data_IF_608289708690
#
_entry.id   IF_608289708690
#
_cell.length_a   1.000
_cell.length_b   1.000
_cell.length_c   1.000
_cell.angle_alpha   90.00
_cell.angle_beta   90.00
_cell.angle_gamma   90.00
#
_symmetry.space_group_name_H-M   'P 1'
#
loop_
_entity.id
_entity.type
_entity.pdbx_description
1 polymer ?
#
# COMPACT_ATOMS: atom_id res chain seq x y z
N UNK A 1 -11.03 -0.08 -16.08
CA UNK A 1 -11.38 0.99 -16.43
C UNK A 1 -12.03 1.86 -17.54
N UNK A 2 -12.12 0.89 -18.20
CA UNK A 2 -12.86 1.74 -20.01
C UNK A 2 -14.31 1.13 -19.71
N UNK A 3 -14.69 0.15 -19.17
CA UNK A 3 -15.86 -0.62 -18.42
C UNK A 3 -16.55 0.59 -18.00
N UNK A 4 -16.09 0.82 -16.80
CA UNK A 4 -16.69 2.03 -16.18
C UNK A 4 -16.72 3.49 -16.67
N UNK A 5 -16.10 3.72 -17.52
CA UNK A 5 -15.94 4.77 -17.85
C UNK A 5 -17.38 5.18 -19.15
N UNK A 6 -17.76 3.58 -19.26
CA UNK A 6 -18.69 3.69 -20.96
C UNK A 6 -20.22 3.36 -19.81
N UNK A 7 -20.14 2.39 -18.56
CA UNK A 7 -21.35 2.38 -17.63
C UNK A 7 -21.40 4.07 -17.20
N UNK A 8 -20.58 4.83 -16.52
CA UNK A 8 -20.99 5.85 -15.93
C UNK A 8 -21.60 7.23 -16.75
N UNK A 9 -20.88 7.02 -18.05
CA UNK A 9 -21.47 8.26 -19.23
C UNK A 9 -23.19 7.59 -19.72
N UNK A 10 -23.52 6.25 -19.37
CA UNK A 10 -24.75 5.75 -19.72
C UNK A 10 -25.52 6.46 -18.13
N UNK A 11 -25.11 6.88 -17.36
CA UNK A 11 -25.48 7.62 -16.15
C UNK A 11 -26.62 6.33 -14.90
N UNK A 12 -25.54 5.44 -14.78
CA UNK A 12 -25.55 4.24 -14.22
C UNK A 12 -24.97 4.85 -12.84
N UNK A 13 -25.60 3.88 -10.82
CA UNK A 13 -25.71 4.35 -10.16
C UNK A 13 -23.94 3.86 -9.66
N UNK A 14 -23.34 4.74 -8.88
CA UNK A 14 -22.32 4.31 -8.08
C UNK A 14 -21.99 3.36 -7.94
N UNK A 15 -22.86 2.92 -7.31
CA UNK A 15 -22.95 1.05 -6.81
C UNK A 15 -22.96 0.43 -7.92
N UNK A 16 -23.87 0.43 -9.22
CA UNK A 16 -23.58 -0.59 -10.20
C UNK A 16 -22.35 -0.74 -10.71
N UNK A 17 -21.65 0.56 -10.82
CA UNK A 17 -19.79 0.90 -11.08
C UNK A 17 -19.13 0.17 -10.05
N UNK A 18 -19.36 -0.16 -8.95
CA UNK A 18 -18.54 -0.62 -8.31
C UNK A 18 -18.94 -2.11 -8.30
N UNK A 19 -20.44 -2.40 -8.21
CA UNK A 19 -20.20 -3.91 -8.68
C UNK A 19 -20.02 -4.36 -9.81
N UNK A 20 -19.89 -3.74 -11.07
CA UNK A 20 -19.57 -4.30 -12.18
C UNK A 20 -17.97 -4.68 -11.82
N UNK A 21 -17.46 -3.35 -11.51
CA UNK A 21 -15.67 -3.93 -11.29
C UNK A 21 -15.28 -4.44 -10.20
N UNK A 22 -15.83 -4.79 -9.77
CA UNK A 22 -15.85 -6.13 -8.35
C UNK A 22 -15.84 -7.49 -9.25
N UNK A 23 -17.06 -7.41 -10.20
CA UNK A 23 -17.02 -8.77 -10.96
C UNK A 23 -15.78 -8.81 -12.28
N UNK A 24 -15.71 -7.77 -12.35
CA UNK A 24 -14.58 -8.08 -13.51
C UNK A 24 -13.16 -8.95 -12.56
N UNK A 25 -13.03 -8.47 -11.55
CA UNK A 25 -11.99 -8.91 -10.93
C UNK A 25 -12.09 -10.32 -10.51
N UNK A 26 -13.42 -11.21 -10.70
CA UNK A 26 -13.51 -12.78 -10.77
C UNK A 26 -12.71 -12.99 -12.24
N UNK A 27 -12.87 -12.49 -13.12
CA UNK A 27 -12.29 -13.00 -14.27
C UNK A 27 -10.74 -13.59 -14.22
N UNK A 28 -9.94 -12.49 -13.52
CA UNK A 28 -8.38 -12.76 -13.55
C UNK A 28 -7.96 -14.25 -13.24
N UNK A 29 -8.46 -14.16 -11.77
CA UNK A 29 -8.24 -15.92 -11.31
C UNK A 29 -9.39 -16.93 -12.30
N UNK A 30 -10.20 -17.10 -12.87
CA UNK A 30 -10.53 -17.97 -13.85
C UNK A 30 -9.74 -18.12 -15.06
N UNK A 31 -9.13 -16.99 -15.62
CA UNK A 31 -8.38 -16.84 -16.96
C UNK A 31 -6.65 -17.55 -16.57
N UNK A 32 -6.06 -17.20 -15.25
CA UNK A 32 -5.31 -18.02 -14.66
C UNK A 32 -5.56 -19.44 -14.49
N UNK A 33 -6.70 -19.95 -14.42
CA UNK A 33 -6.56 -21.04 -13.60
C UNK A 33 -6.60 -22.10 -15.13
N UNK A 34 -7.49 -21.45 -16.33
CA UNK A 34 -7.46 -22.04 -17.52
C UNK A 34 -6.44 -21.89 -17.98
N UNK A 35 -4.79 -20.95 -18.02
CA UNK A 35 -3.64 -20.84 -18.64
C UNK A 35 -3.31 -22.00 -18.10
N UNK A 36 -3.13 -22.15 -16.75
CA UNK A 36 -2.53 -23.64 -15.51
C UNK A 36 -2.83 -24.78 -16.37
N UNK A 37 -3.86 -25.05 -16.21
CA UNK A 37 -4.56 -25.83 -16.55
C UNK A 37 -3.98 -26.49 -18.00
N UNK A 38 -3.77 -25.74 -18.48
CA UNK A 38 -3.78 -25.69 -20.36
C UNK A 38 -1.58 -25.91 -20.27
N UNK A 39 -1.05 -24.83 -19.55
CA UNK A 39 0.14 -25.07 -19.59
C UNK A 39 1.14 -26.01 -18.96
N UNK A 40 0.56 -26.86 -17.47
CA UNK A 40 1.13 -27.09 -16.83
C UNK A 40 0.18 -28.43 -16.51
N UNK A 41 1.40 -29.79 -16.39
CA UNK A 41 -0.01 -31.10 -15.81
C UNK A 41 0.56 -30.98 -14.36
N UNK A 42 -0.30 -30.21 -13.57
CA UNK A 42 -0.74 -30.20 -12.06
C UNK A 42 -1.21 -31.55 -11.47
N UNK A 43 -0.78 -32.57 -10.69
CA UNK A 43 -1.35 -33.93 -10.61
C UNK A 43 -2.21 -32.90 -9.01
N UNK A 44 -3.19 -32.95 -9.12
CA UNK A 44 -4.01 -32.15 -8.06
C UNK A 44 -3.99 -33.30 -7.12
N UNK A 45 -3.86 -34.67 -6.99
CA UNK A 45 -4.36 -35.56 -6.00
C UNK A 45 -2.88 -36.41 -5.35
N UNK A 46 -1.75 -35.13 -5.17
CA UNK A 46 -0.53 -36.03 -4.25
C UNK A 46 -0.82 -35.70 -3.09
N UNK A 47 -1.13 -36.19 -2.12
CA UNK A 47 -0.97 -36.15 -0.65
C UNK A 47 0.11 -35.99 -0.32
N UNK A 48 0.79 -34.83 0.35
CA UNK A 48 1.73 -34.48 1.06
C UNK A 48 1.78 -34.84 2.55
N UNK A 49 2.56 -35.54 2.75
CA UNK A 49 3.22 -36.01 4.03
C UNK A 49 3.39 -34.95 5.31
N UNK A 50 3.98 -33.73 4.35
CA UNK A 50 3.97 -32.54 5.58
C UNK A 50 3.61 -31.05 4.40
N UNK A 51 3.36 -30.23 5.22
CA UNK A 51 2.78 -29.23 4.52
C UNK A 51 4.03 -28.35 3.71
N UNK A 52 3.62 -28.34 2.28
CA UNK A 52 4.52 -27.76 1.60
C UNK A 52 5.16 -26.35 1.62
N UNK A 53 4.14 -25.35 2.19
CA UNK A 53 4.36 -24.10 2.52
C UNK A 53 4.24 -24.08 4.02
N UNK A 54 4.90 -23.83 4.81
CA UNK A 54 5.60 -23.83 6.09
C UNK A 54 4.61 -22.43 7.06
N UNK A 55 4.77 -21.66 6.11
CA UNK A 55 4.78 -20.12 6.31
C UNK A 55 3.46 -19.22 5.86
N UNK A 56 2.51 -20.16 5.39
CA UNK A 56 1.40 -19.75 4.75
C UNK A 56 0.65 -18.96 5.11
N UNK A 57 0.09 -19.25 6.68
CA UNK A 57 -0.47 -18.58 7.19
C UNK A 57 -0.09 -17.42 7.94
N UNK A 58 1.69 -16.70 8.31
CA UNK A 58 2.48 -15.82 8.64
C UNK A 58 2.11 -14.94 7.41
N UNK A 59 1.80 -15.45 6.17
CA UNK A 59 1.54 -14.25 4.97
C UNK A 59 0.54 -14.15 5.07
N UNK A 60 -0.30 -14.46 4.99
CA UNK A 60 -1.67 -14.13 5.01
C UNK A 60 -2.25 -12.61 5.82
N UNK A 61 -1.45 -13.37 7.20
CA UNK A 61 -1.75 -12.40 8.56
C UNK A 61 -1.01 -11.34 8.48
N UNK A 62 0.04 -11.36 7.77
CA UNK A 62 1.16 -10.10 7.08
C UNK A 62 -0.09 -9.58 5.94
N UNK A 63 -0.16 -9.93 5.30
CA UNK A 63 -1.54 -9.46 3.89
C UNK A 63 -2.61 -8.41 4.63
N UNK A 64 -3.50 -9.49 5.76
CA UNK A 64 -4.43 -8.70 6.16
C UNK A 64 -3.96 -7.38 7.29
N UNK A 65 -3.17 -7.51 8.20
CA UNK A 65 -2.76 -6.14 9.07
C UNK A 65 -2.05 -5.31 7.58
N UNK A 66 -1.67 -5.63 6.66
CA UNK A 66 -1.02 -4.32 5.77
C UNK A 66 -2.46 -3.91 5.33
N UNK A 67 -3.75 -4.73 4.99
CA UNK A 67 -5.21 -3.94 4.04
C UNK A 67 -5.36 -3.21 5.31
N UNK A 68 -5.41 -3.72 6.55
CA UNK A 68 -5.73 -2.83 7.72
C UNK A 68 -5.20 -1.65 7.72
N UNK A 69 -4.15 -1.62 7.50
CA UNK A 69 -3.45 -0.83 7.87
C UNK A 69 -3.24 0.31 6.68
N UNK A 70 -3.32 0.34 5.95
CA UNK A 70 -4.36 0.99 4.62
C UNK A 70 -5.46 1.38 4.67
N UNK A 71 -6.16 0.36 4.95
CA UNK A 71 -7.53 0.88 5.44
C UNK A 71 -8.10 1.66 6.38
N UNK A 72 -7.39 1.63 7.76
CA UNK A 72 -7.86 2.77 8.68
C UNK A 72 -7.91 3.62 8.95
N UNK A 73 -7.43 4.34 8.33
CA UNK A 73 -7.54 6.34 8.01
C UNK A 73 -8.83 6.59 7.71
N UNK A 74 -9.35 5.90 6.50
CA UNK A 74 -10.56 5.87 6.45
C UNK A 74 -12.01 5.82 7.25
N UNK A 75 -11.68 4.68 7.79
CA UNK A 75 -12.55 3.78 8.91
C UNK A 75 -12.32 4.83 9.99
N UNK A 76 -11.62 5.35 10.43
CA UNK A 76 -10.95 5.98 12.01
C UNK A 76 -11.91 7.34 11.66
N UNK A 77 -11.61 7.65 10.44
CA UNK A 77 -12.38 9.39 9.81
C UNK A 77 -14.00 9.31 9.83
N UNK A 78 -14.14 7.93 9.38
CA UNK A 78 -16.03 7.80 8.88
C UNK A 78 -16.76 7.43 10.48
N UNK A 79 -16.17 7.37 11.22
CA UNK A 79 -16.47 6.56 12.47
C UNK A 79 -16.39 7.79 13.85
N UNK A 80 -15.31 8.61 13.58
CA UNK A 80 -14.99 9.32 14.75
C UNK A 80 -15.06 10.96 14.37
N UNK A 81 -15.24 11.10 12.71
CA UNK A 81 -15.15 12.59 12.34
C UNK A 81 -16.16 12.67 11.60
N UNK A 82 -16.20 13.35 10.54
CA UNK A 82 -16.95 13.98 9.53
C UNK A 82 -16.91 13.34 8.28
N UNK A 83 -18.04 13.21 7.17
CA UNK A 83 -17.91 12.78 5.70
C UNK A 83 -17.28 13.90 5.06
N UNK A 84 -17.32 15.15 5.66
CA UNK A 84 -16.01 16.11 5.07
C UNK A 84 -14.99 15.82 5.28
N UNK A 85 -14.49 15.65 6.01
CA UNK A 85 -12.83 15.21 6.74
C UNK A 85 -12.59 13.80 5.54
N UNK A 86 -13.71 12.96 5.46
CA UNK A 86 -13.16 11.65 4.70
C UNK A 86 -13.21 12.19 3.43
N UNK A 87 -13.75 13.07 2.64
CA UNK A 87 -14.05 13.66 1.29
C UNK A 87 -12.89 14.14 1.44
N UNK A 88 -12.43 15.34 2.14
CA UNK A 88 -11.12 15.96 2.07
C UNK A 88 -9.74 14.91 2.01
N UNK A 89 -9.56 14.01 3.06
CA UNK A 89 -8.60 12.77 2.65
C UNK A 89 -8.41 12.04 1.71
N UNK A 90 -9.81 11.73 1.48
CA UNK A 90 -10.31 10.72 -0.27
C UNK A 90 -9.34 11.60 -1.42
N UNK A 91 -9.48 12.94 -1.50
CA UNK A 91 -8.71 13.53 -2.73
C UNK A 91 -7.72 13.82 -2.46
N UNK A 92 -6.82 13.95 -1.29
CA UNK A 92 -5.36 13.75 -0.72
C UNK A 92 -4.52 12.33 -1.40
N UNK A 93 -5.19 11.48 -0.65
CA UNK A 93 -5.06 9.82 -0.72
C UNK A 93 -4.85 9.55 -2.24
N UNK A 94 -5.62 9.58 -2.74
CA UNK A 94 -5.97 9.67 -4.34
C UNK A 94 -4.65 10.02 -4.84
N UNK A 95 -4.75 11.42 -4.98
CA UNK A 95 -3.12 11.83 -5.68
C UNK A 95 -1.71 11.15 -4.88
N UNK A 96 -1.43 11.47 -3.95
CA UNK A 96 -0.23 10.72 -3.30
C UNK A 96 -0.18 9.05 -2.94
N UNK A 97 -1.80 8.40 -2.67
CA UNK A 97 -1.14 7.35 -3.60
C UNK A 97 -1.30 6.48 -4.74
N UNK A 98 -1.70 7.17 -5.72
CA UNK A 98 -0.81 7.34 -6.81
C UNK A 98 0.27 6.99 -7.05
N UNK A 99 1.07 8.44 -6.36
CA UNK A 99 2.28 8.66 -6.71
C UNK A 99 3.11 7.17 -6.04
N UNK A 100 2.90 6.56 -4.74
CA UNK A 100 2.94 5.31 -4.17
C UNK A 100 2.97 4.16 -4.93
N UNK A 101 2.16 4.18 -5.38
CA UNK A 101 1.70 3.19 -6.89
C UNK A 101 2.49 2.78 -7.60
N UNK A 102 3.59 3.95 -8.18
CA UNK A 102 4.55 3.77 -9.50
C UNK A 102 5.63 2.99 -8.81
N UNK A 103 6.49 3.35 -7.42
CA UNK A 103 7.08 2.51 -6.74
C UNK A 103 6.70 1.18 -6.32
N UNK A 104 5.32 0.62 -6.09
CA UNK A 104 5.02 -0.47 -5.93
C UNK A 104 5.06 -1.06 -6.99
N UNK A 105 4.51 -0.65 -8.06
CA UNK A 105 4.55 -1.42 -9.73
C UNK A 105 6.17 -1.71 -10.21
N UNK A 106 7.28 -0.97 -9.49
CA UNK A 106 8.20 -1.15 -10.11
C UNK A 106 8.81 -2.58 -9.23
N UNK A 107 8.62 -2.38 -8.20
CA UNK A 107 9.19 -2.86 -6.79
C UNK A 107 8.59 -4.76 -6.85
N UNK A 108 7.11 -5.38 -7.99
CA UNK A 108 7.24 -6.28 -7.91
C UNK A 108 7.86 -7.60 -8.50
N UNK A 109 8.32 -6.74 -9.54
CA UNK A 109 9.20 -7.35 -10.43
C UNK A 109 10.99 -7.97 -9.67
N UNK A 110 11.21 -6.93 -8.92
CA UNK A 110 12.47 -7.10 -8.38
C UNK A 110 12.60 -7.70 -7.39
N UNK A 111 11.27 -8.17 -6.66
CA UNK A 111 11.14 -9.47 -5.62
C UNK A 111 11.31 -10.38 -6.00
N UNK A 112 11.00 -10.82 -7.00
CA UNK A 112 11.37 -12.17 -7.63
C UNK A 112 13.02 -12.69 -7.84
N UNK A 113 13.68 -11.45 -8.24
CA UNK A 113 14.81 -11.58 -8.73
C UNK A 113 15.40 -11.76 -7.68
N UNK A 114 15.59 -10.69 -6.41
CA UNK A 114 16.29 -11.16 -5.02
C UNK A 114 15.81 -12.37 -4.41
N UNK A 115 14.18 -13.10 -4.41
CA UNK A 115 14.03 -14.28 -4.40
C UNK A 115 15.40 -15.69 -5.14
N UNK A 116 15.16 -15.27 -6.39
CA UNK A 116 16.16 -16.35 -7.06
C UNK A 116 17.77 -16.11 -6.59
N UNK A 117 18.10 -15.03 -6.36
CA UNK A 117 19.27 -14.72 -6.26
C UNK A 117 19.93 -15.26 -4.76
N UNK A 118 19.03 -14.81 -3.93
CA UNK A 118 18.48 -15.83 -2.31
C UNK A 118 18.72 -17.05 -2.44
N UNK A 119 18.02 -17.97 -2.96
CA UNK A 119 17.54 -19.17 -3.17
C UNK A 119 19.38 -19.87 -4.03
N UNK A 120 19.64 -19.38 -5.46
CA UNK A 120 20.79 -19.80 -5.16
C UNK A 120 22.08 -19.60 -4.78
N UNK A 121 21.97 -19.02 -3.30
CA UNK A 121 23.52 -18.42 -2.71
C UNK A 121 24.05 -17.53 -3.30
N UNK A 122 24.17 -16.69 -4.53
CA UNK A 122 24.74 -15.59 -4.81
C UNK A 122 25.16 -14.24 -3.93
N UNK A 123 25.22 -14.63 -3.06
CA UNK A 123 25.28 -13.79 -1.98
C UNK A 123 25.96 -11.89 -2.09
N UNK A 124 27.15 -11.96 -3.10
CA UNK A 124 28.05 -11.45 -3.75
C UNK A 124 26.97 -9.83 -5.00
N UNK A 125 26.14 -10.88 -5.36
CA UNK A 125 25.66 -10.88 -6.41
C UNK A 125 24.00 -9.90 -5.78
N UNK A 126 23.52 -10.29 -5.04
CA UNK A 126 22.18 -9.79 -4.39
C UNK A 126 22.61 -8.76 -3.64
N UNK A 127 23.71 -8.92 -2.56
CA UNK A 127 24.29 -7.28 -2.14
C UNK A 127 24.26 -6.06 -2.93
N UNK A 128 24.86 -6.37 -4.30
CA UNK A 128 25.34 -4.87 -5.39
C UNK A 128 23.82 -4.87 -5.90
N UNK A 129 23.16 -6.09 -6.19
CA UNK A 129 21.72 -5.64 -6.58
C UNK A 129 20.90 -4.88 -5.62
N UNK A 130 20.74 -4.80 -4.14
CA UNK A 130 19.69 -4.57 -3.26
C UNK A 130 20.41 -3.43 -3.37
N UNK A 131 22.09 -2.79 -3.24
CA UNK A 131 22.47 -1.49 -2.53
C UNK A 131 22.26 -0.61 -4.21
N UNK A 132 21.79 -1.26 -5.09
CA UNK A 132 21.30 -0.69 -6.63
C UNK A 132 19.87 0.07 -6.09
N UNK A 133 18.98 -0.70 -5.52
CA UNK A 133 17.54 -1.00 -5.76
C UNK A 133 17.53 -0.03 -4.67
N UNK A 134 18.25 -0.05 -3.39
CA UNK A 134 17.69 0.78 -2.26
C UNK A 134 18.42 2.08 -2.56
N UNK A 135 19.79 2.71 -3.32
CA UNK A 135 19.88 3.85 -3.99
C UNK A 135 18.68 4.32 -5.13
N UNK A 136 18.46 3.84 -5.68
CA UNK A 136 17.43 3.89 -6.90
C UNK A 136 16.42 4.34 -6.10
N UNK A 137 16.14 3.72 -5.32
CA UNK A 137 14.24 3.99 -4.78
C UNK A 137 14.35 5.11 -3.86
N UNK A 138 15.43 5.21 -3.10
CA UNK A 138 15.95 6.33 -1.91
C UNK A 138 15.58 7.50 -2.70
N UNK A 139 16.50 7.60 -3.66
CA UNK A 139 16.88 8.64 -4.39
C UNK A 139 15.12 9.16 -5.04
N UNK A 140 14.96 8.28 -5.98
CA UNK A 140 13.31 8.71 -6.70
C UNK A 140 12.42 9.00 -5.72
N UNK A 141 12.38 8.73 -4.39
CA UNK A 141 10.97 8.82 -3.34
C UNK A 141 11.40 10.21 -3.27
N UNK A 142 12.74 10.77 -2.19
CA UNK A 142 12.94 12.01 -1.74
C UNK A 142 12.50 13.33 -3.10
N UNK A 143 12.90 12.61 -4.61
CA UNK A 143 12.84 13.41 -5.75
C UNK A 143 11.10 14.10 -5.86
N UNK A 144 10.47 12.12 -5.93
CA UNK A 144 9.05 12.94 -6.61
C UNK A 144 8.29 13.03 -5.07
N UNK A 145 8.67 12.79 -4.08
CA UNK A 145 7.73 13.02 -2.97
C UNK A 145 8.01 14.79 -2.14
N UNK A 146 9.06 15.22 -2.65
CA UNK A 146 9.49 16.57 -2.32
C UNK A 146 9.23 17.51 -3.34
N UNK A 147 8.75 17.04 -4.71
CA UNK A 147 7.75 17.71 -6.05
C UNK A 147 6.47 17.38 -5.12
N UNK A 148 5.85 16.05 -5.21
CA UNK A 148 4.49 15.96 -4.62
C UNK A 148 3.72 16.78 -3.35
N UNK A 149 4.85 17.26 -2.72
CA UNK A 149 4.82 17.80 -1.09
C UNK A 149 4.55 19.38 -1.34
N UNK A 150 5.32 19.83 -2.57
CA UNK A 150 5.62 21.32 -2.95
C UNK A 150 4.23 21.35 -3.85
N UNK A 151 3.60 20.48 -4.72
CA UNK A 151 2.77 20.74 -5.65
C UNK A 151 1.25 20.08 -5.38
N UNK A 152 0.99 19.59 -4.07
CA UNK A 152 -0.20 18.66 -4.31
C UNK A 152 -1.30 19.97 -3.12
N UNK A 153 -1.09 20.73 -2.35
CA UNK A 153 -1.72 21.73 -2.36
C UNK A 153 -3.10 22.80 -3.11
N UNK A 154 -1.45 22.91 -4.45
CA UNK A 154 -1.80 23.86 -5.10
C UNK A 154 -2.64 22.92 -6.38
N UNK A 155 -2.89 21.50 -6.38
CA UNK A 155 -3.42 20.96 -7.52
C UNK A 155 -4.46 20.22 -6.74
N UNK A 156 -4.46 20.63 -5.94
CA UNK A 156 -6.51 20.10 -4.75
C UNK A 156 -6.77 21.56 -5.15
N UNK A 157 -6.42 22.66 -4.96
CA UNK A 157 -6.69 23.68 -4.96
C UNK A 157 -7.63 23.81 -6.14
N UNK A 158 -6.78 23.55 -7.53
CA UNK A 158 -7.33 23.62 -8.74
C UNK A 158 -8.58 22.95 -8.86
N UNK A 159 -8.21 21.49 -8.67
CA UNK A 159 -9.01 20.14 -8.98
C UNK A 159 -10.40 20.41 -7.99
N UNK A 160 -10.00 20.96 -6.76
CA UNK A 160 -11.69 21.09 -6.28
C UNK A 160 -12.16 22.78 -5.87
N UNK A 161 -11.73 23.22 -7.11
CA UNK A 161 -12.22 24.66 -7.69
C UNK A 161 -14.02 24.72 -7.38
N UNK A 162 -14.45 23.85 -7.90
CA UNK A 162 -15.92 23.85 -8.24
C UNK A 162 -16.73 23.47 -7.08
N UNK A 163 -15.88 22.98 -5.96
CA UNK A 163 -16.20 21.87 -4.54
C UNK A 163 -16.65 23.05 -3.73
N UNK A 164 -17.87 23.25 -3.08
CA UNK A 164 -17.80 24.11 -1.84
C UNK A 164 -18.30 23.58 -0.32
N UNK A 165 -18.62 21.84 -0.51
CA UNK A 165 -19.17 20.89 0.43
C UNK A 165 -17.90 21.18 1.73
N UNK A 166 -16.49 21.10 1.47
CA UNK A 166 -15.21 21.61 1.98
C UNK A 166 -14.70 22.61 2.26
N UNK A 167 -13.64 22.63 2.82
CA UNK A 167 -12.60 23.26 3.06
C UNK A 167 -10.91 22.38 2.30
N UNK A 168 -10.83 21.98 1.28
CA UNK A 168 -9.81 21.25 0.98
C UNK A 168 -8.32 21.45 0.89
N UNK A 169 -8.34 22.54 1.66
CA UNK A 169 -6.87 23.25 1.72
C UNK A 169 -6.29 22.80 3.30
N UNK A 170 -5.57 22.06 2.83
CA UNK A 170 -4.84 21.63 4.14
C UNK A 170 -3.83 21.53 4.36
N UNK A 171 -2.62 22.33 3.92
CA UNK A 171 -1.61 22.10 3.79
C UNK A 171 -0.54 21.25 4.87
N UNK A 172 -0.92 21.30 6.12
CA UNK A 172 0.05 20.76 7.47
C UNK A 172 -0.82 19.27 7.04
N UNK A 173 -1.89 18.61 6.56
CA UNK A 173 -2.44 17.59 6.54
C UNK A 173 -1.77 17.02 5.07
N UNK A 174 -1.52 17.60 4.34
CA UNK A 174 -0.69 17.58 3.10
C UNK A 174 0.41 16.97 3.35
N UNK A 175 1.61 18.02 4.21
CA UNK A 175 2.90 17.59 4.84
C UNK A 175 3.00 15.98 5.51
N UNK A 176 2.27 15.75 6.18
CA UNK A 176 2.41 14.92 6.74
C UNK A 176 1.68 13.58 6.43
N UNK A 177 0.48 13.82 5.43
CA UNK A 177 0.35 12.56 4.30
C UNK A 177 1.84 11.89 3.56
N UNK A 178 2.46 13.34 3.05
CA UNK A 178 3.26 12.99 1.83
C UNK A 178 4.14 12.17 2.72
N UNK A 179 4.92 12.98 3.94
CA UNK A 179 6.03 12.02 4.46
C UNK A 179 5.73 10.94 5.13
N UNK A 180 4.22 10.79 5.21
CA UNK A 180 4.12 9.18 5.55
C UNK A 180 4.36 7.66 4.66
N UNK A 181 3.76 8.32 3.27
CA UNK A 181 3.98 7.82 2.09
C UNK A 181 5.27 7.86 1.64
N UNK A 182 5.99 8.30 1.93
CA UNK A 182 7.65 8.75 1.63
C UNK A 182 8.38 8.09 2.32
N UNK A 183 8.36 7.54 3.50
CA UNK A 183 8.64 6.99 4.71
C UNK A 183 8.24 5.63 3.92
N UNK A 184 7.00 5.30 3.85
CA UNK A 184 6.38 3.75 3.15
C UNK A 184 7.43 3.67 2.42
N UNK A 185 7.65 4.56 1.28
CA UNK A 185 8.55 4.12 -0.01
C UNK A 185 10.29 3.80 0.57
N UNK A 186 10.59 4.66 1.20
CA UNK A 186 11.85 4.64 1.77
C UNK A 186 11.98 2.77 2.59
N UNK A 187 11.35 2.37 2.81
CA UNK A 187 10.96 1.39 3.51
C UNK A 187 10.91 -0.26 2.80
N UNK A 188 10.66 0.00 1.33
CA UNK A 188 10.09 -1.06 0.24
C UNK A 188 11.81 -1.33 0.09
N UNK A 189 12.91 -1.16 0.21
CA UNK A 189 13.84 -2.39 -0.42
C UNK A 189 14.14 -2.74 0.78
N UNK A 190 13.75 -3.10 1.84
CA UNK A 190 14.16 -3.43 3.16
C UNK A 190 13.09 -5.00 3.46
N UNK A 191 11.57 -4.13 3.11
CA UNK A 191 10.99 -5.32 2.88
C UNK A 191 11.16 -6.22 2.14
N UNK A 192 11.33 -5.82 0.44
CA UNK A 192 11.39 -6.75 -0.40
C UNK A 192 12.68 -7.97 -0.25
N UNK A 193 13.61 -7.49 0.46
CA UNK A 193 14.82 -8.26 0.68
C UNK A 193 14.36 -9.48 1.96
N UNK A 194 13.63 -8.57 2.82
CA UNK A 194 13.21 -9.90 4.08
C UNK A 194 12.47 -11.06 3.40
N UNK A 195 11.39 -10.18 2.79
CA UNK A 195 10.51 -11.15 2.22
C UNK A 195 11.08 -12.20 1.02
N UNK A 196 12.11 -11.87 0.30
CA UNK A 196 12.88 -12.42 -0.59
C UNK A 196 13.67 -13.78 0.31
N UNK A 197 14.22 -13.73 1.62
CA UNK A 197 14.76 -14.22 2.70
C UNK A 197 13.84 -14.95 3.28
N UNK A 198 12.61 -14.97 2.69
CA UNK A 198 11.54 -16.18 3.42
C UNK A 198 11.04 -15.80 5.17
N UNK A 199 11.29 -14.61 5.41
CA UNK A 199 10.98 -13.84 6.90
C UNK A 199 9.90 -13.63 7.17
N UNK A 200 9.36 -14.25 6.36
CA UNK A 200 7.40 -13.80 7.06
C UNK A 200 6.71 -13.59 8.05
N UNK A 201 7.54 -14.55 8.98
CA UNK A 201 6.84 -14.46 10.84
C UNK A 201 6.95 -12.94 11.28
N UNK A 202 8.42 -12.95 10.82
CA UNK A 202 8.97 -11.14 11.52
C UNK A 202 8.39 -10.27 11.14
N UNK A 203 7.92 -10.18 9.73
CA UNK A 203 7.68 -9.30 9.21
C UNK A 203 5.71 -9.19 9.61
N UNK A 204 5.44 -10.29 9.64
CA UNK A 204 4.15 -10.29 10.38
C UNK A 204 3.74 -9.65 11.54
N UNK A 205 4.92 -9.91 12.61
CA UNK A 205 4.82 -9.48 13.88
C UNK A 205 4.87 -7.72 14.00
N UNK A 206 5.74 -7.20 12.66
CA UNK A 206 5.88 -5.80 12.55
C UNK A 206 4.99 -5.08 12.19
N UNK A 207 3.85 -5.38 10.85
CA UNK A 207 3.10 -4.88 10.68
C UNK A 207 1.60 -5.24 11.51
N UNK A 208 1.32 -6.30 12.41
CA UNK A 208 0.50 -6.37 13.46
C UNK A 208 0.81 -5.11 14.24
N UNK A 209 2.05 -4.94 14.83
CA UNK A 209 2.09 -3.62 16.03
C UNK A 209 1.73 -2.23 15.19
N UNK A 210 2.21 -2.29 13.83
CA UNK A 210 2.01 -1.23 12.93
C UNK A 210 0.81 -0.64 13.16
N UNK A 211 -0.24 -1.25 12.67
CA UNK A 211 -1.69 -1.43 12.66
C UNK A 211 -2.71 -0.81 14.02
N UNK A 212 -1.98 -1.46 14.79
CA UNK A 212 -2.14 -1.06 16.32
C UNK A 212 -2.17 -0.05 16.42
N UNK A 213 -1.16 0.53 16.68
CA UNK A 213 -0.02 1.73 16.59
C UNK A 213 -0.57 2.70 16.17
N UNK A 214 -1.01 2.68 14.40
CA UNK A 214 -1.74 3.51 13.79
C UNK A 214 -3.16 3.86 14.30
N UNK A 215 -3.73 2.54 14.17
CA UNK A 215 -5.63 2.66 15.45
C UNK A 215 -5.56 3.38 16.48
N UNK A 216 -4.07 3.03 17.22
CA UNK A 216 -4.34 3.60 18.39
C UNK A 216 -4.03 5.02 18.45
N UNK A 217 -3.45 5.43 18.00
CA UNK A 217 -2.56 6.92 18.00
C UNK A 217 -4.01 7.59 16.81
N UNK A 218 -4.52 7.19 15.75
CA UNK A 218 -5.09 7.70 15.03
C UNK A 218 -6.96 7.82 16.32
N UNK A 219 -7.12 7.23 16.44
CA UNK A 219 -8.59 7.06 17.31
C UNK A 219 -8.33 8.13 18.81
N UNK A 220 -6.93 8.24 19.46
CA UNK A 220 -6.76 9.30 20.58
C UNK A 220 -6.69 10.37 19.81
N UNK A 221 -6.06 10.69 18.74
CA UNK A 221 -5.74 12.08 18.11
C UNK A 221 -7.21 12.41 17.24
N UNK A 222 -7.87 11.95 17.00
CA UNK A 222 -8.60 12.57 15.94
C UNK A 222 -9.72 13.19 16.60
N UNK A 223 -10.08 12.76 17.94
CA UNK A 223 -11.07 13.97 18.50
C UNK A 223 -10.30 15.08 18.87
N UNK A 224 -9.25 15.33 18.80
CA UNK A 224 -8.64 16.07 19.62
C UNK A 224 -8.36 17.25 17.98
N UNK A 225 -7.59 16.70 16.73
CA UNK A 225 -7.02 16.82 15.68
C UNK A 225 -7.67 16.58 14.33
N UNK A 226 -8.68 15.80 14.22
CA UNK A 226 -9.23 15.41 13.25
C UNK A 226 -8.67 14.63 12.03
N UNK A 227 -8.37 15.22 10.58
CA UNK A 227 -7.47 14.76 9.75
C UNK A 227 -5.98 14.36 10.26
N UNK A 228 -5.40 15.55 10.60
CA UNK A 228 -3.85 15.28 11.50
C UNK A 228 -3.60 14.87 11.93
N UNK A 229 -4.96 14.65 13.07
CA UNK A 229 -4.60 13.54 14.02
C UNK A 229 -4.39 11.91 13.59
N UNK A 230 -5.28 11.66 12.11
CA UNK A 230 -4.87 10.32 11.49
C UNK A 230 -3.32 10.71 10.96
N UNK A 231 -3.47 11.38 10.03
CA UNK A 231 -2.22 11.43 9.45
C UNK A 231 -0.96 11.21 10.30
N UNK A 232 -0.71 11.54 11.48
CA UNK A 232 -0.21 11.41 12.49
C UNK A 232 -0.05 9.85 12.88
N UNK A 233 -0.98 9.59 12.74
CA UNK A 233 -1.03 8.23 13.61
C UNK A 233 -0.62 7.52 12.52
N UNK A 234 -0.81 7.44 10.83
CA UNK A 234 -0.37 6.60 9.88
C UNK A 234 1.59 7.41 9.97
N UNK A 235 1.57 8.67 10.33
CA UNK A 235 3.43 8.75 9.84
C UNK A 235 3.97 7.65 11.35
N UNK A 236 3.63 7.71 12.17
CA UNK A 236 4.56 7.31 13.02
C UNK A 236 4.12 5.74 13.15
N UNK A 237 3.23 5.48 12.30
CA UNK A 237 3.27 3.73 12.23
C UNK A 237 4.27 3.29 11.03
N UNK A 238 4.41 4.25 10.06
CA UNK A 238 5.26 4.09 8.96
C UNK A 238 6.90 4.09 9.42
N UNK A 239 6.92 5.31 10.14
CA UNK A 239 7.99 5.46 10.88
C UNK A 239 8.43 4.44 11.90
N UNK A 240 8.14 3.77 12.31
CA UNK A 240 8.35 2.31 13.22
C UNK A 240 8.28 1.06 12.46
N UNK A 241 7.67 0.95 11.61
CA UNK A 241 7.87 0.33 10.38
C UNK A 241 9.27 0.39 9.56
N UNK A 242 9.80 1.03 9.30
CA UNK A 242 11.22 1.91 8.37
C UNK A 242 11.99 1.46 9.64
N UNK A 243 11.95 2.18 10.35
CA UNK A 243 13.49 2.06 11.17
C UNK A 243 13.44 0.17 11.90
N UNK A 244 12.15 -0.21 12.29
CA UNK A 244 12.66 -1.47 12.16
C UNK A 244 12.75 -2.33 11.28
N UNK A 245 12.45 -2.50 10.11
CA UNK A 245 12.71 -3.10 8.74
C UNK A 245 14.31 -2.44 8.34
N UNK A 246 14.86 -1.66 8.47
CA UNK A 246 15.70 -0.86 8.71
C UNK A 246 17.31 -1.75 9.06
N UNK A 247 17.00 -1.73 10.52
CA UNK A 247 17.80 -2.81 11.14
C UNK A 247 17.62 -4.16 12.03
N UNK A 248 16.66 -4.71 11.00
CA UNK A 248 16.32 -6.03 10.87
C UNK A 248 17.75 -6.74 10.24
#
# INVERSE_FOLDING_TARGET
>A
TAACAVIISQGASIQFVKLTTSLIYLIRPILLQIYVDRNYQIDKKIEYKEEPIKQKWNGVAQHVAAVVLDGTDTIVLTVFSSLSNVSIYSVYHLVIYGVKQLFTSMTNGIQSLMGELWARQELDELRDFFGWVEWSIHTGAVLVFSCTGALVVSFIGIYTNCVTDANYIQPLFAVLLVLANAVHCLRMPYNLMILAGGHYKQTQNNYIVAAIMNITVSIVLVKAAGLIGVAIGTLVAMLYQTVWMANY
#
